data_IF_133657109043
#
_entry.id   IF_133657109043
#
_cell.length_a   1.000
_cell.length_b   1.000
_cell.length_c   1.000
_cell.angle_alpha   90.00
_cell.angle_beta   90.00
_cell.angle_gamma   90.00
#
_symmetry.space_group_name_H-M   'P 1'
#
loop_
_entity.id
_entity.type
_entity.pdbx_description
1 polymer ?
#
# COMPACT_ATOMS: atom_id res chain seq x y z
N UNK A 1 6.04 10.54 -44.32
CA UNK A 1 6.55 9.44 -43.04
C UNK A 1 5.47 9.84 -41.80
N UNK A 2 4.61 8.89 -42.04
CA UNK A 2 3.16 9.20 -40.94
C UNK A 2 4.08 8.45 -39.52
N UNK A 3 3.85 8.89 -38.62
CA UNK A 3 3.94 9.21 -37.15
C UNK A 3 3.57 7.70 -37.28
N UNK A 4 4.11 6.77 -36.40
CA UNK A 4 3.39 5.76 -35.95
C UNK A 4 2.55 5.95 -34.95
N UNK A 5 1.53 5.17 -34.88
CA UNK A 5 0.79 5.63 -33.74
C UNK A 5 1.04 5.08 -32.38
N UNK A 6 1.25 5.76 -31.03
CA UNK A 6 1.34 5.00 -29.71
C UNK A 6 0.13 4.46 -29.53
N UNK A 7 0.35 3.28 -29.86
CA UNK A 7 -1.06 2.48 -28.88
C UNK A 7 -0.26 2.24 -27.43
N UNK A 8 -1.08 3.00 -26.94
CA UNK A 8 -1.06 3.21 -25.22
C UNK A 8 -2.08 2.50 -25.22
N UNK A 9 -1.66 1.14 -24.11
CA UNK A 9 -2.62 0.17 -23.63
C UNK A 9 -3.39 0.85 -22.74
N UNK A 10 -4.91 1.10 -23.19
CA UNK A 10 -5.58 1.73 -22.31
C UNK A 10 -5.86 0.56 -20.82
N UNK A 11 -5.45 -1.05 -20.87
CA UNK A 11 -5.21 -1.50 -19.76
C UNK A 11 -3.66 -1.25 -18.96
N UNK A 12 -3.26 0.18 -18.87
CA UNK A 12 -2.09 0.64 -18.07
C UNK A 12 -2.73 0.04 -16.55
N UNK A 13 -3.21 -0.95 -16.35
CA UNK A 13 -3.45 -1.45 -14.80
C UNK A 13 -1.87 -1.73 -14.31
N UNK A 14 -1.21 -0.39 -13.94
CA UNK A 14 -0.17 -0.25 -12.98
C UNK A 14 -0.39 -1.06 -11.50
N UNK A 15 -0.15 -2.68 -11.59
CA UNK A 15 0.38 -2.98 -10.09
C UNK A 15 0.61 -2.49 -8.95
N UNK A 16 -0.28 -1.40 -8.73
CA UNK A 16 0.84 -0.84 -7.25
C UNK A 16 1.21 -1.72 -6.48
N UNK A 17 2.05 -1.44 -6.24
CA UNK A 17 3.43 -2.55 -5.31
C UNK A 17 3.30 -1.63 -3.57
N UNK A 18 2.80 -2.54 -2.43
CA UNK A 18 2.49 -2.05 -1.44
C UNK A 18 4.18 -2.19 -1.01
N UNK A 19 5.31 -1.14 -0.58
CA UNK A 19 6.44 -1.05 -0.61
C UNK A 19 6.69 -1.00 1.22
N UNK A 20 5.80 -0.42 1.82
CA UNK A 20 6.60 -0.40 3.05
C UNK A 20 4.90 0.14 3.74
N UNK A 21 4.99 -0.23 5.22
CA UNK A 21 3.85 0.21 5.96
C UNK A 21 4.89 1.40 7.00
N UNK A 22 3.86 2.47 6.89
CA UNK A 22 4.61 3.69 7.58
C UNK A 22 4.40 4.19 8.85
N UNK A 23 3.10 3.88 9.19
CA UNK A 23 2.33 4.32 10.10
C UNK A 23 1.25 3.29 10.50
N UNK A 24 0.76 3.64 11.38
CA UNK A 24 -0.12 2.56 12.61
C UNK A 24 -1.13 3.22 13.02
N UNK A 25 -2.29 3.18 12.58
CA UNK A 25 -3.14 4.36 13.66
C UNK A 25 -4.40 3.47 13.95
N UNK A 26 -4.74 3.68 15.27
CA UNK A 26 -5.97 3.00 15.79
C UNK A 26 -7.13 4.16 16.05
N UNK A 27 -8.35 3.63 15.48
CA UNK A 27 -9.26 4.63 15.85
C UNK A 27 -10.24 3.98 16.74
N UNK A 28 -10.13 4.57 17.91
CA UNK A 28 -11.42 3.79 18.93
C UNK A 28 -12.53 4.97 18.53
N UNK A 29 -13.90 3.99 17.99
CA UNK A 29 -14.71 4.14 18.03
C UNK A 29 -15.88 4.05 19.19
N UNK A 30 -17.18 4.60 19.49
CA UNK A 30 -18.34 4.06 20.75
C UNK A 30 -17.74 2.70 21.14
N UNK A 31 -17.94 1.78 20.36
CA UNK A 31 -18.22 0.54 21.17
C UNK A 31 -17.20 -0.29 20.15
N UNK A 32 -16.00 0.16 19.43
CA UNK A 32 -15.17 -0.76 18.64
C UNK A 32 -13.68 0.50 18.26
N UNK A 33 -12.75 -0.93 18.11
CA UNK A 33 -11.70 -0.38 17.58
C UNK A 33 -11.23 -0.67 16.10
N UNK A 34 -10.83 0.21 15.03
CA UNK A 34 -10.41 0.08 13.88
C UNK A 34 -8.82 -0.05 14.08
N UNK A 35 -8.16 -0.86 13.66
CA UNK A 35 -6.55 -0.44 13.17
C UNK A 35 -6.51 -0.26 11.48
N UNK A 36 -5.78 0.65 11.46
CA UNK A 36 -5.17 1.41 9.98
C UNK A 36 -3.81 1.04 10.24
N UNK A 37 -3.85 1.19 8.59
CA UNK A 37 -2.24 0.95 8.46
C UNK A 37 -1.67 2.10 7.53
N UNK A 38 -1.36 2.92 7.48
CA UNK A 38 -0.43 4.05 6.25
C UNK A 38 0.23 3.22 5.29
N UNK A 39 -0.24 2.86 4.23
CA UNK A 39 1.05 2.25 3.60
C UNK A 39 1.65 2.57 1.93
N UNK A 40 3.25 2.92 1.88
CA UNK A 40 3.59 3.69 0.81
C UNK A 40 3.40 2.28 0.12
N UNK A 41 3.18 3.25 -1.56
CA UNK A 41 3.04 2.18 -2.69
C UNK A 41 4.14 2.42 -3.79
N UNK A 42 4.19 1.63 -4.29
CA UNK A 42 5.51 2.05 -5.57
C UNK A 42 4.73 1.98 -6.84
N UNK A 43 3.68 3.37 -6.59
CA UNK A 43 3.59 3.94 -7.96
C UNK A 43 4.28 4.51 -8.78
N UNK A 44 4.44 4.07 -10.48
CA UNK A 44 5.29 5.27 -11.35
C UNK A 44 4.32 7.07 -11.45
N UNK A 45 3.45 7.08 -10.70
CA UNK A 45 3.15 8.60 -11.37
C UNK A 45 3.60 9.31 -9.61
N UNK A 46 4.30 9.07 -8.46
CA UNK A 46 5.15 9.24 -7.75
C UNK A 46 4.39 8.48 -6.51
N UNK A 47 4.79 9.38 -5.27
CA UNK A 47 5.20 9.03 -3.79
C UNK A 47 3.17 8.89 -3.55
N UNK A 48 2.90 7.82 -3.47
CA UNK A 48 1.33 7.08 -3.10
C UNK A 48 1.37 6.92 -1.51
N UNK A 49 0.39 7.19 -0.56
CA UNK A 49 0.26 6.71 0.67
C UNK A 49 -1.60 6.90 0.75
N UNK A 50 -1.94 5.02 1.05
CA UNK A 50 -3.02 5.20 1.66
C UNK A 50 -3.52 4.91 2.92
N UNK A 51 -4.21 4.86 3.78
CA UNK A 51 -4.92 3.96 4.72
C UNK A 51 -5.68 3.19 4.99
N UNK A 52 -5.28 1.88 4.69
CA UNK A 52 -5.62 0.47 4.41
C UNK A 52 -5.98 -0.41 6.17
N UNK A 53 -7.16 -0.69 6.29
CA UNK A 53 -7.21 -1.75 6.98
C UNK A 53 -6.25 -2.46 7.10
N UNK A 54 -5.58 -2.81 8.46
CA UNK A 54 -4.73 -3.17 8.94
C UNK A 54 -5.09 -5.13 8.77
N UNK A 55 -6.61 -5.73 9.68
CA UNK A 55 -6.45 -7.02 9.41
C UNK A 55 -7.15 -7.61 8.13
N UNK A 56 -7.35 -6.68 7.06
CA UNK A 56 -7.16 -7.09 5.82
C UNK A 56 -6.40 -6.98 4.67
N UNK A 57 -5.35 -5.95 4.90
CA UNK A 57 -3.80 -5.68 4.53
C UNK A 57 -3.22 -6.69 5.15
N UNK A 58 -3.00 -7.60 6.18
CA UNK A 58 -2.74 -8.24 7.09
C UNK A 58 -2.84 -9.82 5.89
N UNK A 59 -3.47 -9.83 5.72
CA UNK A 59 -4.36 -11.34 4.67
C UNK A 59 -3.61 -11.39 3.65
N UNK A 60 -3.69 -9.68 2.64
CA UNK A 60 -3.16 -9.71 1.47
C UNK A 60 -1.78 -9.78 1.07
N UNK A 61 -0.74 -9.09 2.06
CA UNK A 61 0.55 -8.66 2.18
C UNK A 61 1.49 -9.38 3.89
N UNK A 62 1.30 -10.22 4.58
CA UNK A 62 1.65 -10.83 5.72
C UNK A 62 3.18 -10.25 6.10
N UNK A 63 3.96 -10.14 4.59
CA UNK A 63 5.61 -10.12 4.42
C UNK A 63 5.75 -8.86 4.82
N UNK A 64 5.24 -7.58 5.03
CA UNK A 64 4.71 -6.34 5.13
C UNK A 64 5.40 -6.33 6.63
N UNK A 65 4.48 -6.95 7.51
CA UNK A 65 4.25 -6.99 8.97
C UNK A 65 5.44 -7.16 9.44
N UNK A 66 6.25 -8.59 8.85
CA UNK A 66 7.07 -9.50 9.55
C UNK A 66 8.52 -8.62 9.06
N UNK A 67 8.54 -7.82 8.47
CA UNK A 67 9.94 -7.31 8.42
C UNK A 67 9.80 -5.63 9.43
N UNK A 68 8.85 -5.39 9.75
CA UNK A 68 8.45 -4.71 11.28
C UNK A 68 9.01 -5.05 12.21
N UNK A 69 8.41 -6.55 12.30
CA UNK A 69 9.13 -6.67 13.80
C UNK A 69 10.59 -7.26 14.37
N UNK A 70 11.15 -7.45 13.15
CA UNK A 70 12.89 -7.75 13.20
C UNK A 70 13.63 -6.25 13.47
N UNK A 71 12.88 -4.87 12.67
CA UNK A 71 13.46 -3.83 12.97
C UNK A 71 13.23 -3.16 14.65
N UNK A 72 12.44 -3.89 15.29
CA UNK A 72 12.34 -3.30 16.39
C UNK A 72 12.89 -3.90 17.41
N UNK A 73 14.08 -4.92 17.02
CA UNK A 73 14.80 -5.44 18.15
C UNK A 73 16.67 -5.23 18.06
N UNK A 74 16.30 -4.07 17.60
CA UNK A 74 18.08 -3.27 17.93
C UNK A 74 18.19 -1.91 18.30
#
# INVERSE_FOLDING_TARGET
MPLEGVQIDDMLQFVEEPVKIMEREIKRLKRSRISLVNVRWNSRRGLQFTWELEDLFKQKYPHLFINQTLSSTT
#
